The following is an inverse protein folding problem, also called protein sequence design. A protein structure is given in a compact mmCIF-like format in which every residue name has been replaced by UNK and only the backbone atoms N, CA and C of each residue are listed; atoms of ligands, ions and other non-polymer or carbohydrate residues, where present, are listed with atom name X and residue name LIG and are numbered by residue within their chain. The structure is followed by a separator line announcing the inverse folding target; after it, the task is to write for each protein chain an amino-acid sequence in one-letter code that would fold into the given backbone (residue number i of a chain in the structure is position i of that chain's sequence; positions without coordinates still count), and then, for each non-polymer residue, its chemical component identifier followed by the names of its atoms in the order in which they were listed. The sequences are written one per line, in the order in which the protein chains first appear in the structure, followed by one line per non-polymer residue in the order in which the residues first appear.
data_IF_432419827729
#
_entry.id   IF_432419827729
#
_cell.length_a   1.000
_cell.length_b   1.000
_cell.length_c   1.000
_cell.angle_alpha   90.00
_cell.angle_beta   90.00
_cell.angle_gamma   90.00
#
_symmetry.space_group_name_H-M   'P 1'
#
loop_
_entity.id
_entity.type
_entity.pdbx_description
1 polymer ?
#
# COMPACT_ATOMS: atom_id res chain seq x y z
N UNK A 1 -29.77 -4.56 -10.57
CA UNK A 1 -27.98 -5.34 -10.00
C UNK A 1 -28.11 -6.50 -9.58
N UNK A 2 -27.74 -7.48 -10.57
CA UNK A 2 -27.33 -8.95 -10.43
C UNK A 2 -26.61 -8.97 -9.23
N UNK A 3 -26.98 -10.18 -7.86
CA UNK A 3 -26.46 -10.78 -7.21
C UNK A 3 -25.32 -11.30 -7.75
N UNK A 4 -24.07 -11.19 -7.63
CA UNK A 4 -22.82 -11.50 -7.78
C UNK A 4 -22.95 -12.42 -7.22
N UNK A 5 -23.24 -13.87 -7.33
CA UNK A 5 -22.51 -14.87 -6.48
C UNK A 5 -20.91 -15.20 -6.17
N UNK A 6 -20.66 -14.64 -4.96
CA UNK A 6 -19.40 -15.00 -4.94
C UNK A 6 -19.09 -15.98 -4.83
N UNK A 7 -18.29 -15.76 -5.63
CA UNK A 7 -17.27 -17.65 -6.22
C UNK A 7 -17.11 -18.25 -5.06
N UNK A 8 -16.94 -19.79 -4.85
CA UNK A 8 -17.55 -20.25 -3.34
C UNK A 8 -15.58 -20.65 -3.86
N UNK A 9 -14.73 -20.30 -2.66
CA UNK A 9 -13.48 -20.19 -3.04
C UNK A 9 -13.29 -21.38 -2.04
N UNK A 10 -12.34 -22.26 -2.61
CA UNK A 10 -12.04 -23.76 -2.25
C UNK A 10 -11.28 -23.32 -1.24
N UNK A 11 -11.00 -24.67 -0.45
CA UNK A 11 -9.71 -24.29 1.03
C UNK A 11 -8.45 -23.53 0.36
N UNK A 12 -7.96 -24.31 -0.43
CA UNK A 12 -6.94 -24.03 -1.04
C UNK A 12 -6.95 -22.39 -2.09
N UNK A 13 -7.96 -21.75 -2.14
CA UNK A 13 -7.39 -20.67 -2.74
C UNK A 13 -7.83 -19.74 -1.87
N UNK A 14 -8.57 -20.10 -0.42
CA UNK A 14 -8.61 -19.08 0.69
C UNK A 14 -7.47 -19.06 1.43
N UNK A 15 -6.45 -19.99 1.24
CA UNK A 15 -5.42 -20.10 2.02
C UNK A 15 -4.22 -19.52 1.35
N UNK A 16 -3.99 -19.67 -0.16
CA UNK A 16 -3.68 -18.92 -1.08
C UNK A 16 -3.35 -17.21 -1.03
N UNK A 17 -4.95 -17.09 -1.51
CA UNK A 17 -5.57 -15.31 -1.05
C UNK A 17 -4.95 -15.03 -0.21
N UNK A 18 -5.02 -15.32 1.56
CA UNK A 18 -4.80 -14.88 2.71
C UNK A 18 -3.15 -15.08 2.72
N UNK A 19 -2.49 -15.64 2.22
CA UNK A 19 -0.78 -16.05 2.11
C UNK A 19 -0.16 -14.69 1.47
N UNK A 20 -0.93 -14.15 0.01
CA UNK A 20 -0.51 -13.28 -0.81
C UNK A 20 -1.00 -11.87 0.21
N UNK A 21 -2.39 -11.67 0.68
CA UNK A 21 -2.68 -10.69 1.62
C UNK A 21 -2.05 -10.33 2.63
N UNK A 22 -1.37 -11.26 3.13
CA UNK A 22 -0.57 -10.97 4.26
C UNK A 22 1.07 -10.79 4.33
N UNK A 23 1.36 -11.43 2.94
CA UNK A 23 2.45 -11.63 2.19
C UNK A 23 2.50 -9.60 1.68
N UNK A 24 2.04 -9.48 0.62
CA UNK A 24 1.71 -7.95 0.37
C UNK A 24 1.65 -6.94 1.70
N UNK A 25 0.57 -6.72 2.61
CA UNK A 25 0.86 -5.75 3.46
C UNK A 25 2.10 -5.85 4.29
N UNK A 26 2.39 -7.11 4.60
CA UNK A 26 3.84 -7.39 5.72
C UNK A 26 5.26 -6.95 4.57
N UNK A 27 5.09 -7.75 3.17
CA UNK A 27 6.52 -7.32 2.48
C UNK A 27 6.18 -5.54 2.64
N UNK A 28 5.21 -4.93 2.30
CA UNK A 28 5.18 -3.26 2.26
C UNK A 28 6.01 -2.64 3.59
N UNK A 29 5.28 -3.11 4.51
CA UNK A 29 5.30 -2.85 5.72
C UNK A 29 7.38 -2.84 5.99
N UNK A 30 7.92 -3.88 5.80
CA UNK A 30 9.73 -4.35 5.29
C UNK A 30 9.85 -3.47 4.70
N UNK A 31 9.64 -3.20 3.78
CA UNK A 31 10.10 -2.52 3.05
C UNK A 31 10.29 -0.69 3.33
N UNK A 32 9.06 -0.54 3.95
CA UNK A 32 9.25 0.56 4.41
C UNK A 32 9.85 0.89 5.37
N UNK A 33 9.73 0.21 6.45
CA UNK A 33 10.89 0.05 7.89
C UNK A 33 12.26 -0.34 7.43
N UNK A 34 12.52 -0.43 6.31
CA UNK A 34 14.37 -0.69 5.35
C UNK A 34 14.39 0.15 4.63
N UNK A 35 13.52 0.81 4.29
CA UNK A 35 14.11 2.25 3.64
C UNK A 35 14.42 3.54 4.79
N UNK A 36 13.30 3.51 5.60
CA UNK A 36 13.47 4.58 6.27
C UNK A 36 14.93 5.01 7.05
N UNK A 37 15.49 4.37 7.34
CA UNK A 37 16.93 4.76 7.39
C UNK A 37 17.47 5.46 6.59
N UNK A 38 17.77 5.10 5.51
CA UNK A 38 18.38 6.01 4.12
C UNK A 38 17.61 6.97 3.40
N UNK A 39 16.35 7.14 3.76
CA UNK A 39 15.48 7.85 2.57
C UNK A 39 16.13 9.31 2.69
N UNK A 40 16.32 9.94 1.44
CA UNK A 40 16.61 10.64 1.08
C UNK A 40 17.80 11.29 1.62
N UNK A 41 18.72 9.91 1.56
CA UNK A 41 20.36 10.11 1.43
C UNK A 41 20.62 9.56 0.22
N UNK A 42 21.84 10.42 -0.50
CA UNK A 42 22.50 10.23 -1.57
C UNK A 42 22.99 8.69 -1.64
N UNK A 43 23.12 7.88 -2.81
CA UNK A 43 24.08 6.85 -2.65
C UNK A 43 25.45 6.55 -1.92
N UNK A 44 25.93 7.42 -2.16
CA UNK A 44 27.38 7.62 -2.02
C UNK A 44 27.42 7.62 -0.27
N UNK A 45 26.55 8.22 0.24
CA UNK A 45 26.43 8.70 1.62
C UNK A 45 26.13 7.28 2.38
N UNK A 46 25.11 6.76 1.64
CA UNK A 46 24.31 5.26 2.37
C UNK A 46 25.67 4.31 2.16
N UNK A 47 26.52 4.14 0.82
CA UNK A 47 27.48 3.24 1.06
C UNK A 47 28.71 3.86 2.09
N UNK A 48 28.83 5.36 2.49
CA UNK A 48 30.10 5.58 3.40
C UNK A 48 29.43 4.94 4.88
N UNK A 49 28.69 5.28 4.84
CA UNK A 49 27.76 4.75 6.47
C UNK A 49 27.50 3.52 6.60
N UNK A 50 26.98 2.46 5.11
CA UNK A 50 26.82 1.03 5.44
C UNK A 50 27.61 -0.26 4.39
N UNK A 51 29.20 0.16 4.33
CA UNK A 51 29.89 -0.31 3.18
C UNK A 51 29.37 -0.28 1.95
N UNK A 52 30.33 -1.03 0.79
CA UNK A 52 29.68 -1.18 -0.53
C UNK A 52 28.30 -2.05 -1.16
N UNK A 53 27.97 -2.41 -0.44
CA UNK A 53 26.95 -3.45 -0.28
C UNK A 53 25.47 -2.51 -0.39
N UNK A 54 25.87 -1.39 0.25
CA UNK A 54 24.59 -0.50 0.94
C UNK A 54 24.44 -0.89 2.36
N UNK A 55 22.42 -0.43 2.69
CA UNK A 55 22.06 -0.42 3.81
C UNK A 55 21.72 -2.31 3.14
N UNK A 56 22.05 -3.41 4.26
CA UNK A 56 21.83 -4.78 4.45
C UNK A 56 20.73 -5.41 5.68
N UNK A 57 20.49 -4.56 5.93
CA UNK A 57 19.52 -4.56 7.38
C UNK A 57 19.09 -3.39 7.98
N UNK A 58 17.86 -3.62 9.12
CA UNK A 58 17.48 -2.38 9.55
C UNK A 58 18.44 -1.48 10.10
N UNK A 59 18.34 -0.71 10.54
CA UNK A 59 18.84 0.59 11.40
C UNK A 59 17.99 1.11 12.17
N UNK A 60 18.71 1.44 13.67
CA UNK A 60 17.59 1.93 14.28
C UNK A 60 17.05 3.78 14.09
N UNK A 61 15.92 3.26 13.66
CA UNK A 61 14.95 4.79 13.47
C UNK A 61 13.75 4.75 14.60
N UNK A 62 13.43 6.34 15.23
CA UNK A 62 12.51 6.47 16.14
C UNK A 62 12.46 5.36 17.06
N UNK A 63 13.34 5.25 17.56
CA UNK A 63 14.46 4.21 18.84
C UNK A 63 13.42 2.71 19.05
N UNK A 64 14.24 2.79 17.54
CA UNK A 64 13.90 1.02 17.55
C UNK A 64 14.37 0.54 16.39
N UNK A 65 14.80 -0.94 15.84
CA UNK A 65 15.00 -0.68 14.78
C UNK A 65 13.67 -1.60 14.13
N UNK A 66 13.30 -1.74 12.96
CA UNK A 66 12.30 -2.21 12.70
C UNK A 66 10.74 -1.18 12.27
N UNK A 67 11.25 -0.23 12.87
CA UNK A 67 10.04 0.95 12.95
C UNK A 67 9.79 1.16 11.79
N UNK A 68 7.99 1.43 11.55
CA UNK A 68 7.53 1.93 10.19
C UNK A 68 7.51 3.21 10.22
N UNK A 69 6.98 3.78 8.83
CA UNK A 69 6.58 4.81 8.58
C UNK A 69 5.11 5.54 8.46
N UNK A 70 4.79 6.92 8.51
CA UNK A 70 3.43 6.78 7.95
C UNK A 70 2.36 6.19 6.79
N UNK A 71 3.33 5.63 5.81
CA UNK A 71 3.38 4.93 4.75
C UNK A 71 2.66 3.44 5.42
N UNK A 72 3.35 3.05 5.94
CA UNK A 72 2.90 1.44 6.50
C UNK A 72 1.28 2.00 7.53
N UNK A 73 1.60 3.29 8.50
CA UNK A 73 0.52 3.40 9.47
C UNK A 73 -0.84 3.91 7.71
N UNK A 74 -0.68 4.67 7.15
CA UNK A 74 -1.87 4.76 6.17
C UNK A 74 -2.40 3.92 5.16
N UNK A 75 -1.34 3.00 4.88
CA UNK A 75 -1.79 1.62 4.16
C UNK A 75 -2.47 0.81 5.42
N UNK A 76 -2.49 0.51 6.48
CA UNK A 76 -3.47 0.01 7.39
C UNK A 76 -4.72 0.71 7.31
N UNK A 77 -4.73 2.12 7.72
CA UNK A 77 -5.99 2.77 7.33
C UNK A 77 -6.68 2.75 5.99
N UNK A 78 -5.64 2.51 4.97
CA UNK A 78 -6.51 2.06 3.30
C UNK A 78 -7.22 0.70 4.41
N UNK A 79 -6.86 -0.50 4.54
CA UNK A 79 -7.13 -1.70 4.77
C UNK A 79 -8.60 -1.60 5.96
N UNK A 80 -8.38 -0.63 6.89
CA UNK A 80 -9.44 -0.68 7.66
C UNK A 80 -10.63 0.35 7.18
N UNK A 81 -10.47 1.26 5.94
CA UNK A 81 -11.41 1.59 5.74
C UNK A 81 -12.10 0.97 4.22
N UNK A 82 -11.24 -0.08 3.66
CA UNK A 82 -11.89 -1.02 2.84
C UNK A 82 -12.95 -2.25 3.55
N UNK A 83 -12.65 -2.64 4.87
CA UNK A 83 -13.31 -3.41 5.41
C UNK A 83 -14.66 -3.03 5.34
N UNK A 84 -14.47 -1.60 6.20
CA UNK A 84 -15.72 -0.82 7.03
C UNK A 84 -16.39 -0.40 5.58
N UNK A 85 -16.00 -0.46 4.41
CA UNK A 85 -16.58 -0.18 3.22
C UNK A 85 -17.60 -1.62 3.28
N UNK A 86 -17.11 -2.52 3.16
CA UNK A 86 -18.05 -3.77 3.12
C UNK A 86 -19.34 -3.70 4.29
N UNK A 87 -18.69 -3.39 5.32
CA UNK A 87 -19.49 -3.68 6.45
C UNK A 87 -20.80 -2.39 6.12
N UNK A 88 -20.64 -1.24 6.04
CA UNK A 88 -21.46 -0.27 5.43
C UNK A 88 -22.66 -0.63 4.05
N UNK A 89 -21.99 -1.59 3.89
CA UNK A 89 -23.19 -2.09 2.30
C UNK A 89 -24.48 -2.31 3.19
N UNK A 90 -24.45 -2.75 4.19
CA UNK A 90 -25.64 -3.14 4.58
C UNK A 90 -26.51 -2.32 5.26
N UNK A 91 -26.18 -0.80 5.28
CA UNK A 91 -26.48 0.26 6.08
C UNK A 91 -27.46 1.13 4.77
N UNK A 92 -27.22 -0.04 3.65
CA UNK A 92 -28.09 0.75 2.11
C UNK A 92 -27.18 2.39 1.76
N UNK A 93 -25.97 2.50 2.45
CA UNK A 93 -25.22 4.02 1.69
C UNK A 93 -23.49 3.03 1.70
N UNK A 94 -23.51 3.13 0.43
CA UNK A 94 -22.29 2.34 -0.39
C UNK A 94 -21.25 3.39 -0.71
N UNK A 95 -20.51 3.80 -0.25
CA UNK A 95 -19.29 4.83 -1.52
C UNK A 95 -18.14 4.70 -0.65
N UNK A 96 -17.17 3.64 -1.11
CA UNK A 96 -15.80 2.88 -0.60
C UNK A 96 -15.51 4.20 -0.86
N UNK A 97 -14.70 5.18 -1.21
CA UNK A 97 -13.57 6.36 -1.35
C UNK A 97 -14.32 7.00 -0.56
N UNK A 98 -15.51 7.33 0.28
CA UNK A 98 -15.99 8.16 1.63
C UNK A 98 -15.43 7.05 2.67
N UNK A 99 -15.83 6.19 2.48
CA UNK A 99 -15.28 4.84 3.92
C UNK A 99 -13.96 4.80 3.92
N UNK A 100 -13.07 4.99 2.77
CA UNK A 100 -11.39 4.82 3.07
C UNK A 100 -10.93 6.46 3.49
N UNK A 101 -12.01 7.41 3.26
CA UNK A 101 -11.39 8.68 3.68
C UNK A 101 -11.62 8.60 4.93
N UNK A 102 -12.75 8.18 5.30
CA UNK A 102 -13.38 9.07 6.79
C UNK A 102 -12.40 7.76 7.93
N UNK A 103 -11.52 6.72 7.00
CA UNK A 103 -10.31 6.01 7.76
C UNK A 103 -9.11 6.62 7.41
N UNK A 104 -8.69 7.08 6.71
CA UNK A 104 -7.51 7.97 6.98
C UNK A 104 -8.16 9.52 7.84
N UNK A 105 -8.94 10.13 8.22
CA UNK A 105 -9.28 11.00 9.14
C UNK A 105 -8.85 9.99 10.45
N UNK A 106 -9.31 9.04 10.40
CA UNK A 106 -8.97 8.12 11.58
C UNK A 106 -7.27 7.98 11.62
N UNK A 107 -6.63 8.24 10.86
CA UNK A 107 -5.14 8.36 10.89
C UNK A 107 -4.49 9.21 10.69
N UNK A 108 -5.32 10.89 10.29
CA UNK A 108 -4.98 11.55 10.39
C UNK A 108 -5.11 12.18 11.96
N UNK A 109 -5.84 12.32 12.91
CA UNK A 109 -5.89 12.41 14.07
C UNK A 109 -4.92 11.55 15.18
N UNK A 110 -4.11 10.54 14.77
CA UNK A 110 -3.06 9.76 15.42
C UNK A 110 -1.92 10.54 14.72
N UNK A 111 -1.75 11.89 14.08
CA UNK A 111 -0.76 12.37 13.81
C UNK A 111 -0.75 13.40 14.83
N UNK A 112 -1.84 13.81 15.16
CA UNK A 112 -2.15 14.86 16.03
C UNK A 112 -2.03 15.09 17.76
N UNK A 113 -3.08 13.74 17.76
CA UNK A 113 -3.37 13.91 19.10
C UNK A 113 -2.15 12.46 19.77
N UNK A 114 -1.96 12.88 21.07
CA UNK A 114 -0.91 12.18 21.90
C UNK A 114 -1.28 10.53 22.49
N UNK A 115 -2.60 10.04 22.27
CA UNK A 115 -3.05 8.81 21.85
C UNK A 115 -4.64 8.30 22.09
N UNK A 116 -4.64 7.21 21.84
CA UNK A 116 -6.18 6.80 21.78
C UNK A 116 -7.52 7.52 22.68
N UNK A 117 -8.09 8.03 21.95
CA UNK A 117 -9.51 8.80 22.90
C UNK A 117 -10.37 7.30 22.81
N UNK A 118 -10.31 6.27 23.79
CA UNK A 118 -11.25 5.31 24.12
C UNK A 118 -13.15 5.79 24.18
N UNK A 119 -13.55 6.82 24.00
CA UNK A 119 -14.70 7.54 24.41
C UNK A 119 -15.28 7.27 22.90
N UNK A 120 -14.17 7.19 22.25
CA UNK A 120 -14.50 7.84 20.02
C UNK A 120 -15.10 6.16 20.05
N UNK A 121 -16.31 5.15 20.51
CA UNK A 121 -16.58 4.03 19.80
C UNK A 121 -16.08 3.48 18.55
N UNK A 122 -16.96 4.26 17.53
CA UNK A 122 -16.78 4.49 16.11
C UNK A 122 -15.25 4.33 15.52
N UNK A 123 -14.25 4.85 16.26
CA UNK A 123 -13.03 4.66 15.85
C UNK A 123 -12.46 3.09 15.54
N UNK A 124 -13.29 2.25 15.71
CA UNK A 124 -13.36 0.73 16.18
C UNK A 124 -11.54 0.55 16.66
N UNK A 125 -11.15 -0.93 16.61
CA UNK A 125 -9.89 -1.14 17.00
C UNK A 125 -8.66 -0.81 16.56
N UNK A 126 -8.05 -0.45 15.43
CA UNK A 126 -7.25 -0.05 15.03
C UNK A 126 -6.62 1.03 15.41
N UNK A 127 -7.81 2.12 15.74
CA UNK A 127 -7.54 3.53 16.25
C UNK A 127 -7.16 3.40 17.52
N UNK A 128 -6.96 2.24 18.40
CA UNK A 128 -6.71 2.02 19.98
C UNK A 128 -5.06 1.24 19.93
N UNK A 129 -4.81 1.52 18.79
CA UNK A 129 -3.33 0.95 19.26
C UNK A 129 -2.66 2.23 19.02
N UNK A 130 -1.72 2.03 20.23
CA UNK A 130 -1.30 2.99 20.59
C UNK A 130 0.54 3.80 19.99
N UNK A 131 0.71 2.50 18.96
CA UNK A 131 2.09 2.86 18.62
C UNK A 131 2.06 3.20 17.27
N UNK A 132 0.55 3.67 16.86
CA UNK A 132 0.20 4.21 15.41
C UNK A 132 0.12 5.84 15.63
N UNK A 133 0.25 6.26 17.03
CA UNK A 133 0.42 7.91 17.54
C UNK A 133 1.73 8.33 17.52
N UNK A 134 2.16 8.30 16.39
CA UNK A 134 3.33 8.48 16.11
C UNK A 134 3.68 8.79 14.95
N UNK A 135 4.13 10.45 14.50
CA UNK A 135 4.23 11.30 13.29
C UNK A 135 5.53 10.98 12.75
N UNK A 136 5.78 10.14 12.18
CA UNK A 136 6.77 9.50 11.20
C UNK A 136 6.94 9.92 10.08
N UNK A 137 7.45 10.85 9.53
CA UNK A 137 7.50 11.58 8.16
C UNK A 137 6.07 11.45 7.21
N UNK A 138 5.06 11.87 7.65
CA UNK A 138 4.09 11.99 6.77
C UNK A 138 3.83 13.47 5.59
N UNK A 139 3.96 12.70 4.78
CA UNK A 139 3.75 13.95 3.56
C UNK A 139 2.96 14.67 3.74
N UNK A 140 3.44 15.75 3.46
CA UNK A 140 2.29 17.54 3.79
C UNK A 140 1.57 17.34 2.92
N UNK A 141 1.18 16.28 1.66
CA UNK A 141 0.05 16.61 1.12
C UNK A 141 -0.74 15.19 1.67
N UNK A 142 -0.56 14.52 2.43
CA UNK A 142 -1.56 13.28 2.97
C UNK A 142 -1.92 14.48 4.19
N UNK A 143 -1.52 15.14 5.00
CA UNK A 143 -1.48 16.03 6.26
C UNK A 143 -2.86 17.09 5.67
N UNK A 144 -2.47 17.61 4.59
CA UNK A 144 -3.18 19.11 3.75
C UNK A 144 -4.71 18.02 3.58
N UNK A 145 -4.80 16.79 2.80
CA UNK A 145 -5.62 16.44 2.62
C UNK A 145 -6.71 16.01 3.40
N UNK A 146 -6.45 15.26 4.79
CA UNK A 146 -6.92 14.53 5.47
C UNK A 146 -7.16 15.71 6.54
N UNK A 147 -6.79 17.31 6.51
CA UNK A 147 -6.55 17.81 7.71
C UNK A 147 -7.91 18.39 8.24
N UNK A 148 -8.84 18.00 7.48
CA UNK A 148 -10.62 18.38 7.40
C UNK A 148 -11.41 17.80 6.63
N UNK A 149 -12.81 17.39 6.65
CA UNK A 149 -13.56 16.98 6.71
C UNK A 149 -13.90 16.85 4.99
N UNK A 150 -13.96 17.94 4.42
CA UNK A 150 -14.04 17.97 2.91
C UNK A 150 -13.19 16.81 2.22
N UNK A 151 -13.67 15.91 1.59
CA UNK A 151 -13.08 14.94 0.72
C UNK A 151 -12.95 15.94 -0.44
N UNK A 152 -11.43 15.26 -1.27
CA UNK A 152 -11.15 15.69 -2.63
C UNK A 152 -11.59 14.77 -3.53
N UNK A 153 -12.06 15.03 -4.78
CA UNK A 153 -12.62 14.16 -5.60
C UNK A 153 -11.59 14.58 -7.18
N UNK A 154 -11.80 13.87 -8.22
CA UNK A 154 -11.13 14.21 -9.75
C UNK A 154 -11.79 15.18 -9.93
N UNK A 155 -13.35 16.10 -10.04
CA UNK A 155 -13.53 16.86 -9.97
C UNK A 155 -12.69 18.42 -9.71
N UNK A 156 -12.48 17.66 -8.20
CA UNK A 156 -11.93 18.82 -7.10
C UNK A 156 -11.14 18.28 -5.92
N UNK A 157 -9.81 17.99 -6.55
CA UNK A 157 -8.72 17.28 -6.09
C UNK A 157 -8.40 18.38 -5.08
N UNK A 158 -7.44 17.43 -4.37
CA UNK A 158 -6.50 17.74 -3.00
C UNK A 158 -5.12 18.09 -3.77
N UNK A 159 -4.74 19.28 -3.25
CA UNK A 159 -3.23 19.45 -4.08
C UNK A 159 -2.99 19.05 -5.19
N UNK A 160 -3.39 19.77 -6.30
CA UNK A 160 -3.29 19.75 -7.54
C UNK A 160 -1.94 19.61 -8.11
N UNK A 161 -0.75 19.93 -7.50
CA UNK A 161 0.60 20.30 -7.89
C UNK A 161 1.19 18.97 -6.91
N UNK A 162 0.79 18.17 -6.13
CA UNK A 162 1.09 16.66 -5.40
C UNK A 162 1.50 15.85 -6.17
N UNK A 163 3.15 15.38 -6.57
CA UNK A 163 3.22 14.17 -7.12
C UNK A 163 3.72 13.39 -6.54
N UNK A 164 4.48 13.59 -5.33
CA UNK A 164 4.90 12.59 -4.68
C UNK A 164 4.51 11.25 -4.62
N UNK A 165 5.37 10.21 -3.99
CA UNK A 165 5.02 8.76 -3.90
C UNK A 165 4.12 8.60 -2.66
N UNK A 166 3.60 9.44 -1.95
CA UNK A 166 2.90 9.01 -0.60
C UNK A 166 1.64 8.38 -1.29
N UNK A 167 0.95 8.50 -2.51
CA UNK A 167 -0.19 8.24 -2.88
C UNK A 167 -0.10 6.82 -3.42
N UNK A 168 0.87 6.47 -4.02
CA UNK A 168 1.43 5.15 -4.61
C UNK A 168 1.64 4.38 -3.48
N UNK A 169 2.26 4.61 -2.56
CA UNK A 169 3.13 3.78 -1.28
C UNK A 169 1.53 2.85 -0.49
N UNK A 170 1.21 3.82 -0.29
CA UNK A 170 -0.47 3.23 0.47
C UNK A 170 -1.85 2.55 -0.41
N UNK A 171 -1.25 2.59 -1.81
CA UNK A 171 -2.29 1.61 -2.45
C UNK A 171 -2.38 0.57 -2.91
N UNK A 172 -1.35 -0.55 -2.60
CA UNK A 172 -1.53 -1.88 -2.46
C UNK A 172 -2.58 -2.47 -2.05
N UNK A 173 -3.06 -1.72 -0.80
CA UNK A 173 -4.39 -2.97 -0.43
C UNK A 173 -5.70 -2.71 -1.45
N UNK A 174 -6.01 -1.57 -2.37
CA UNK A 174 -6.77 -1.74 -3.32
C UNK A 174 -6.68 -2.44 -4.08
N UNK A 175 -5.48 -3.49 -4.33
CA UNK A 175 -5.41 -4.59 -5.30
C UNK A 175 -5.79 -6.00 -4.65
N UNK A 176 -6.27 -5.68 -3.29
CA UNK A 176 -6.60 -6.95 -2.86
C UNK A 176 -8.14 -7.45 -2.94
N UNK A 177 -8.45 -6.38 -3.50
CA UNK A 177 -10.41 -6.73 -4.06
C UNK A 177 -10.22 -7.54 -4.94
N UNK A 178 -9.91 -9.15 -5.54
CA UNK A 178 -9.67 -9.82 -6.29
C UNK A 178 -10.98 -10.05 -6.59
N UNK A 179 -12.01 -9.77 -5.94
CA UNK A 179 -13.68 -9.95 -6.62
C UNK A 179 -14.19 -9.54 -7.49
N UNK A 180 -13.59 -7.76 -7.47
CA UNK A 180 -13.37 -6.76 -7.80
C UNK A 180 -12.89 -6.98 -9.90
N UNK A 181 -13.42 -5.91 -11.11
CA UNK A 181 -12.76 -5.82 -12.03
C UNK A 181 -11.97 -5.16 -12.23
N UNK A 182 -10.53 -5.60 -12.62
CA UNK A 182 -9.68 -4.68 -12.88
C UNK A 182 -9.75 -3.26 -13.03
N UNK A 183 -10.66 -3.08 -13.59
CA UNK A 183 -10.92 -1.24 -13.67
C UNK A 183 -11.73 -0.16 -12.91
N UNK A 184 -12.25 -1.23 -12.01
CA UNK A 184 -13.07 -0.63 -10.63
C UNK A 184 -12.13 -0.47 -9.57
N UNK A 185 -10.81 -1.36 -9.64
CA UNK A 185 -9.83 -1.68 -8.53
C UNK A 185 -9.04 -0.28 -8.81
N UNK A 186 -8.77 -0.23 -10.41
CA UNK A 186 -8.14 0.94 -10.79
C UNK A 186 -9.08 2.49 -10.17
N UNK A 187 -10.25 2.66 -10.61
CA UNK A 187 -10.52 3.84 -10.48
C UNK A 187 -10.91 3.96 -9.07
N UNK A 188 -11.15 3.20 -7.87
CA UNK A 188 -11.08 3.31 -6.94
C UNK A 188 -9.85 3.66 -6.26
N UNK A 189 -8.82 3.23 -6.08
CA UNK A 189 -7.22 3.91 -6.45
C UNK A 189 -7.32 5.35 -6.26
N UNK A 190 -7.88 5.47 -7.73
CA UNK A 190 -7.43 6.85 -8.15
C UNK A 190 -8.77 8.15 -7.44
N UNK A 191 -9.82 7.32 -7.29
CA UNK A 191 -10.26 8.36 -6.04
C UNK A 191 -9.84 8.69 -4.66
N UNK A 192 -9.43 7.36 -4.32
CA UNK A 192 -8.73 7.16 -2.95
C UNK A 192 -7.32 8.44 -3.15
N UNK A 193 -6.75 8.34 -4.34
CA UNK A 193 -5.15 9.22 -4.27
C UNK A 193 -5.86 10.56 -4.75
N UNK A 194 -6.92 10.84 -5.34
CA UNK A 194 -7.07 12.49 -5.19
C UNK A 194 -7.65 13.03 -4.06
N UNK A 195 -8.22 12.87 -3.52
CA UNK A 195 -8.48 13.12 -1.73
C UNK A 195 -7.18 13.58 -1.30
N UNK A 196 -5.66 13.63 -1.76
CA UNK A 196 -4.46 13.88 -1.31
C UNK A 196 -3.54 14.70 -2.54
N UNK A 197 -3.89 13.80 -3.43
CA UNK A 197 -2.63 14.45 -4.65
C UNK A 197 -3.81 14.26 -5.51
N UNK A 198 -3.44 15.50 -6.19
CA UNK A 198 -4.36 15.92 -7.61
C UNK A 198 -3.70 15.83 -8.74
N UNK A 199 -2.28 15.94 -9.05
CA UNK A 199 -1.85 15.83 -9.67
C UNK A 199 -2.09 14.49 -10.49
N UNK A 200 -2.22 14.28 -12.02
CA UNK A 200 -2.19 12.95 -12.72
C UNK A 200 -1.24 11.94 -12.77
N UNK A 201 0.14 12.40 -11.73
CA UNK A 201 1.23 11.25 -12.15
C UNK A 201 0.91 10.58 -10.72
N UNK A 202 0.06 11.78 -9.63
CA UNK A 202 0.16 10.56 -8.29
C UNK A 202 -1.20 10.08 -8.54
N UNK A 203 -1.85 10.07 -8.62
CA UNK A 203 -2.82 9.10 -8.64
C UNK A 203 -3.03 8.41 -9.91
N UNK A 204 -2.67 8.35 -10.78
CA UNK A 204 -2.61 7.12 -11.72
C UNK A 204 -1.40 6.34 -11.54
N UNK A 205 -0.57 6.69 -11.05
CA UNK A 205 0.23 5.74 -10.60
C UNK A 205 0.03 4.97 -8.87
N UNK A 206 -0.97 5.62 -8.24
CA UNK A 206 -1.55 4.76 -7.05
C UNK A 206 -2.67 3.39 -8.06
N UNK A 207 -3.36 3.77 -8.62
CA UNK A 207 -4.44 2.96 -9.60
C UNK A 207 -3.63 1.94 -10.49
N UNK A 208 -1.96 2.53 -11.17
CA UNK A 208 -1.56 1.41 -11.85
C UNK A 208 -1.05 0.48 -10.97
N UNK A 209 -0.58 0.75 -9.91
CA UNK A 209 0.06 -0.31 -8.38
C UNK A 209 -0.97 -0.96 -7.85
N UNK A 210 -2.25 -0.63 -7.08
CA UNK A 210 -3.22 -1.24 -7.33
C UNK A 210 -3.29 -2.21 -8.25
N UNK A 211 -3.80 -2.20 -9.69
CA UNK A 211 -3.85 -2.98 -10.54
C UNK A 211 -2.85 -3.77 -10.95
N UNK A 212 -1.77 -3.72 -10.79
CA UNK A 212 -0.17 -4.61 -10.55
C UNK A 212 -0.65 -5.82 -9.51
N UNK A 213 -0.64 -5.12 -7.67
CA UNK A 213 -0.97 -5.77 -6.84
C UNK A 213 -2.36 -6.91 -6.77
N UNK A 214 -3.10 -6.82 -8.21
CA UNK A 214 -4.21 -7.41 -8.24
C UNK A 214 -3.73 -8.26 -9.00
N UNK A 215 -3.50 -7.93 -10.37
CA UNK A 215 -2.89 -9.53 -11.34
C UNK A 215 -2.22 -10.31 -9.88
N UNK A 216 -1.05 -9.72 -9.19
CA UNK A 216 -0.33 -10.76 -8.39
C UNK A 216 -1.26 -11.40 -7.32
N UNK A 217 -2.67 -10.81 -6.99
CA UNK A 217 -3.33 -11.55 -5.42
C UNK A 217 -4.01 -12.39 -6.84
N UNK A 218 -4.60 -12.51 -7.58
CA UNK A 218 -5.15 -13.23 -8.60
C UNK A 218 -3.62 -14.82 -8.96
N UNK A 219 -3.02 -14.21 -8.99
CA UNK A 219 -1.37 -15.62 -9.31
C UNK A 219 -0.91 -15.21 -10.66
N UNK A 220 -1.16 -13.95 -10.89
CA UNK A 220 -0.69 -13.55 -12.42
C UNK A 220 0.92 -13.10 -12.21
N UNK A 221 1.57 -13.22 -13.28
CA UNK A 221 3.30 -13.06 -13.19
C UNK A 221 3.22 -10.91 -13.02
N UNK A 222 4.46 -11.13 -12.02
CA UNK A 222 4.40 -9.47 -12.49
C UNK A 222 4.45 -8.99 -14.13
N UNK A 223 5.20 -9.26 -15.11
CA UNK A 223 5.05 -8.63 -16.36
C UNK A 223 3.71 -8.53 -16.41
N UNK A 224 2.75 -9.66 -16.26
CA UNK A 224 1.50 -10.15 -17.09
C UNK A 224 0.61 -8.39 -16.39
N UNK A 225 0.68 -8.46 -14.80
CA UNK A 225 0.24 -7.51 -14.15
C UNK A 225 0.41 -5.96 -14.75
N UNK A 226 1.53 -5.46 -14.79
CA UNK A 226 2.16 -4.25 -15.55
C UNK A 226 1.50 -4.09 -16.41
N UNK A 227 1.43 -4.89 -17.56
CA UNK A 227 1.16 -4.88 -18.74
C UNK A 227 -1.07 -5.00 -18.71
N UNK A 228 -1.49 -4.98 -17.98
CA UNK A 228 -2.84 -4.64 -17.32
C UNK A 228 -2.96 -3.45 -16.61
N UNK A 229 -1.92 -3.07 -16.01
CA UNK A 229 -2.15 -1.94 -15.41
C UNK A 229 -1.84 -0.75 -16.93
N UNK A 230 -0.47 -0.80 -17.77
CA UNK A 230 -0.77 -0.22 -18.96
C UNK A 230 -1.83 -0.34 -19.53
N UNK A 231 -2.45 -1.13 -20.31
CA UNK A 231 -3.75 -1.19 -20.33
C UNK A 231 -5.22 -0.16 -19.85
N UNK A 232 -5.02 -0.09 -18.63
CA UNK A 232 -6.03 0.70 -17.23
C UNK A 232 -5.58 2.51 -17.88
N UNK A 233 -3.97 2.50 -17.82
CA UNK A 233 -3.63 3.80 -17.77
C UNK A 233 -3.61 4.11 -19.53
N UNK A 234 -3.75 3.81 -20.16
CA UNK A 234 -3.91 4.02 -21.61
C UNK A 234 -4.94 4.99 -22.21
N UNK A 235 -6.07 4.88 -21.72
CA UNK A 235 -7.44 5.48 -21.69
C UNK A 235 -7.40 6.97 -20.99
N UNK A 236 -6.56 7.34 -19.95
CA UNK A 236 -6.32 8.42 -19.16
C UNK A 236 -6.17 9.63 -19.31
N UNK A 237 -6.59 10.82 -19.26
CA UNK A 237 -5.69 12.18 -19.77
C UNK A 237 -4.36 11.88 -18.65
N UNK A 238 -3.50 12.32 -19.25
CA UNK A 238 -2.12 12.67 -18.53
C UNK A 238 -1.35 11.35 -17.66
N UNK A 239 -1.48 10.54 -18.57
CA UNK A 239 -0.97 9.20 -18.49
C UNK A 239 0.00 8.87 -18.64
N UNK A 240 1.07 9.70 -19.43
CA UNK A 240 2.48 9.78 -20.32
C UNK A 240 3.36 8.79 -19.39
N UNK A 241 3.69 10.03 -18.47
CA UNK A 241 4.54 9.79 -17.60
C UNK A 241 4.95 8.55 -16.62
N UNK A 242 3.17 8.11 -16.11
CA UNK A 242 3.64 6.76 -15.19
C UNK A 242 3.56 5.67 -16.42
N UNK A 243 2.90 5.99 -17.90
CA UNK A 243 3.03 4.77 -18.66
C UNK A 243 4.72 4.62 -19.34
N UNK A 244 5.69 5.67 -19.19
CA UNK A 244 6.57 5.78 -19.71
C UNK A 244 7.61 5.06 -18.67
N UNK A 245 7.19 5.32 -17.47
CA UNK A 245 8.11 4.79 -16.78
C UNK A 245 8.33 3.49 -16.56
N UNK A 246 6.67 2.45 -16.36
CA UNK A 246 6.31 1.71 -16.31
C UNK A 246 7.12 0.55 -17.53
N UNK A 247 7.26 1.02 -19.04
CA UNK A 247 7.73 0.70 -19.73
C UNK A 247 9.13 0.90 -19.42
N UNK A 248 10.01 1.56 -19.35
CA UNK A 248 11.35 2.16 -18.74
C UNK A 248 11.52 1.10 -17.92
N UNK A 249 10.88 0.84 -17.12
CA UNK A 249 11.33 -0.77 -15.92
C UNK A 249 11.48 -1.49 -16.51
N UNK A 250 10.18 -2.38 -17.16
CA UNK A 250 10.07 -3.48 -17.99
C UNK A 250 11.60 -3.53 -19.15
N UNK A 251 11.60 -2.64 -19.91
CA UNK A 251 13.45 -2.57 -20.76
C UNK A 251 14.12 -2.57 -20.26
N UNK A 252 14.52 -2.20 -18.45
CA UNK A 252 15.87 -2.07 -17.90
C UNK A 252 16.34 -3.58 -17.37
N UNK A 253 14.77 -4.83 -17.29
CA UNK A 253 15.14 -5.86 -17.10
C UNK A 253 16.05 -6.27 -17.62
N UNK A 254 16.46 -6.20 -19.30
CA UNK A 254 17.31 -6.63 -19.89
C UNK A 254 18.19 -6.21 -20.44
N UNK A 255 18.67 -5.07 -19.65
CA UNK A 255 19.96 -4.62 -19.54
C UNK A 255 21.59 -4.48 -18.50
N UNK A 256 21.29 -6.03 -18.22
CA UNK A 256 22.67 -6.52 -17.67
C UNK A 256 21.92 -6.74 -15.74
N UNK A 257 23.16 -7.11 -15.80
CA UNK A 257 22.78 -7.54 -13.83
C UNK A 257 22.74 -5.89 -12.99
N UNK A 258 21.46 -6.24 -12.17
CA UNK A 258 20.69 -5.41 -11.36
C UNK A 258 21.79 -4.85 -10.24
N UNK A 259 22.22 -3.20 -10.27
CA UNK A 259 23.00 -2.59 -9.49
C UNK A 259 22.16 -1.10 -9.02
N UNK A 260 22.87 -0.24 -7.72
CA UNK A 260 22.04 0.78 -7.70
C UNK A 260 21.78 1.74 -8.62
N UNK A 261 22.91 1.80 -9.52
CA UNK A 261 23.40 3.00 -10.39
C UNK A 261 22.05 2.33 -11.70
N UNK A 262 21.73 1.18 -11.68
CA UNK A 262 20.60 1.29 -12.88
C UNK A 262 19.03 1.38 -12.19
N UNK A 263 18.92 1.63 -10.73
CA UNK A 263 17.80 2.06 -10.28
C UNK A 263 17.48 3.19 -10.27
N UNK A 264 18.85 4.14 -9.90
CA UNK A 264 18.54 5.91 -10.27
C UNK A 264 18.54 5.56 -11.74
N UNK A 265 18.74 5.26 -12.42
CA UNK A 265 18.56 5.31 -14.32
C UNK A 265 16.95 5.60 -14.43
N UNK A 266 15.95 4.69 -13.70
CA UNK A 266 14.75 4.67 -13.73
C UNK A 266 14.13 5.81 -12.86
N UNK A 267 14.72 6.87 -12.21
CA UNK A 267 14.21 7.96 -11.66
C UNK A 267 14.70 8.74 -10.61
N UNK A 268 14.57 9.43 -9.69
CA UNK A 268 15.08 9.65 -8.09
C UNK A 268 13.94 9.20 -7.56
N UNK A 269 12.82 9.16 -8.37
CA UNK A 269 12.15 8.26 -7.04
C UNK A 269 11.18 8.93 -6.25
N UNK A 270 11.60 10.95 -6.40
CA UNK A 270 10.65 11.36 -5.33
C UNK A 270 9.71 11.55 -6.22
N UNK A 271 8.89 11.44 -7.23
CA UNK A 271 7.50 11.44 -8.37
C UNK A 271 7.00 9.65 -8.20
N UNK A 272 6.20 9.45 -8.33
CA UNK A 272 5.35 8.56 -8.05
C UNK A 272 5.68 7.87 -9.07
N UNK A 273 5.12 7.92 -10.05
CA UNK A 273 5.42 7.23 -11.44
C UNK A 273 7.53 6.58 -11.38
N UNK A 274 8.61 7.14 -11.09
CA UNK A 274 9.52 6.97 -10.78
C UNK A 274 9.49 5.98 -9.81
N UNK A 275 8.70 6.20 -8.53
CA UNK A 275 9.17 5.51 -6.81
C UNK A 275 8.64 3.97 -7.64
N UNK A 276 7.16 3.95 -8.35
CA UNK A 276 6.17 2.93 -8.95
C UNK A 276 7.22 1.87 -10.21
N UNK A 277 8.09 2.58 -10.75
CA UNK A 277 8.60 2.06 -11.69
C UNK A 277 10.31 1.58 -10.95
N UNK A 278 10.81 2.05 -9.78
CA UNK A 278 11.54 1.57 -9.01
C UNK A 278 11.15 0.31 -8.86
N UNK A 279 10.21 0.36 -8.03
CA UNK A 279 9.46 -0.54 -7.10
C UNK A 279 9.58 -1.77 -7.92
N UNK A 280 8.61 -1.45 -9.00
CA UNK A 280 8.37 -2.57 -9.80
C UNK A 280 9.57 -3.38 -10.74
N UNK A 281 10.61 -2.44 -11.14
CA UNK A 281 11.86 -2.85 -11.53
C UNK A 281 12.22 -3.84 -10.81
N UNK A 282 12.87 -3.66 -9.78
CA UNK A 282 13.08 -4.46 -8.16
C UNK A 282 12.73 -5.95 -7.53
N UNK A 283 11.23 -5.07 -8.00
CA UNK A 283 10.29 -6.78 -7.69
C UNK A 283 10.41 -7.97 -8.96
N UNK A 284 10.92 -7.43 -10.51
CA UNK A 284 11.15 -7.82 -11.28
C UNK A 284 12.53 -8.60 -11.23
N UNK A 285 13.44 -7.90 -10.52
CA UNK A 285 14.96 -8.71 -11.25
C UNK A 285 15.32 -8.99 -9.62
N UNK A 286 15.14 -8.97 -8.38
CA UNK A 286 15.01 -9.80 -7.28
C UNK A 286 15.20 -11.22 -7.12
N UNK A 287 16.24 -11.63 -6.76
CA UNK A 287 16.83 -13.23 -6.85
C UNK A 287 15.77 -13.84 -5.89
N UNK A 288 15.42 -12.90 -4.63
CA UNK A 288 14.75 -13.40 -3.67
C UNK A 288 14.25 -11.70 -2.39
N UNK A 289 13.20 -11.91 -2.30
CA UNK A 289 12.44 -10.79 -1.27
C UNK A 289 13.14 -10.10 -0.78
N UNK A 290 14.67 -10.20 -0.19
CA UNK A 290 15.32 -9.61 0.55
C UNK A 290 16.30 -9.07 -0.06
N UNK A 291 16.95 -9.37 -1.51
CA UNK A 291 17.55 -9.05 -2.78
C UNK A 291 17.01 -8.08 -3.01
N UNK A 292 15.38 -8.16 -3.49
CA UNK A 292 14.35 -7.21 -4.16
C UNK A 292 14.18 -5.93 -2.96
N UNK A 293 14.07 -6.40 -2.20
CA UNK A 293 14.25 -5.29 -1.15
C UNK A 293 15.44 -4.39 -0.82
N UNK A 294 16.31 -4.94 -0.46
CA UNK A 294 17.35 -4.53 -0.65
C UNK A 294 17.96 -3.72 -1.84
N UNK A 295 17.68 -4.02 -2.89
CA UNK A 295 17.96 -3.31 -4.13
C UNK A 295 16.90 -1.56 -4.19
N UNK A 296 15.67 -1.91 -3.81
CA UNK A 296 14.17 -1.17 -3.71
C UNK A 296 14.80 0.39 -2.60
N UNK A 297 15.79 -0.18 -1.89
CA UNK A 297 16.19 1.24 -0.73
C UNK A 297 17.45 1.54 -0.59
N UNK A 298 18.47 1.19 -1.87
CA UNK A 298 19.60 1.34 -1.79
C UNK A 298 19.80 2.34 -3.01
N UNK A 299 19.29 3.51 -3.28
CA UNK A 299 19.37 4.61 -4.08
C UNK A 299 18.94 5.94 -3.65
N UNK A 300 19.28 6.91 -4.37
CA UNK A 300 19.52 8.33 -3.99
C UNK A 300 17.89 9.09 -3.33
N UNK A 301 16.62 8.48 -3.39
CA UNK A 301 15.30 8.72 -3.04
C UNK A 301 14.96 8.39 -1.60
N UNK A 302 13.23 9.01 -1.79
CA UNK A 302 12.97 8.09 -0.62
C UNK A 302 12.94 6.85 -0.64
N UNK A 303 13.81 6.40 -0.29
CA UNK A 303 13.51 4.73 -0.35
C UNK A 303 13.18 3.87 0.64
N UNK A 304 12.48 4.32 1.80
CA UNK A 304 10.66 4.38 2.23
C UNK A 304 10.03 3.14 1.14
N UNK A 305 9.81 4.76 0.51
CA UNK A 305 8.41 4.85 -0.29
C UNK A 305 8.80 3.75 -1.34
N UNK A 306 9.95 3.42 -2.21
CA UNK A 306 10.16 2.65 -3.14
C UNK A 306 10.48 1.22 -2.32
N UNK A 307 11.10 1.04 -1.53
CA UNK A 307 10.87 -0.27 -0.67
C UNK A 307 9.77 -0.29 -0.66
N UNK A 308 8.37 0.44 0.23
CA UNK A 308 7.25 -0.32 0.41
C UNK A 308 6.44 -0.57 -0.88
N UNK A 309 6.60 -0.27 -1.99
CA UNK A 309 6.22 -0.71 -3.10
C UNK A 309 6.19 -1.86 -3.83
N UNK A 310 8.24 -1.86 -3.53
CA UNK A 310 8.09 -3.07 -4.08
C UNK A 310 7.77 -4.58 -3.15
N UNK A 311 8.18 -4.14 -1.98
CA UNK A 311 7.75 -4.75 -1.24
C UNK A 311 6.40 -5.37 -0.81
N UNK A 312 5.49 -4.93 -1.27
CA UNK A 312 3.50 -4.66 -1.75
C UNK A 312 4.03 -6.05 -2.73
N UNK A 313 4.58 -5.85 -3.83
CA UNK A 313 4.34 -6.65 -5.23
C UNK A 313 5.39 -8.00 -4.53
N UNK A 314 6.71 -7.83 -4.06
CA UNK A 314 7.33 -9.01 -3.82
C UNK A 314 6.37 -9.99 -2.57
N UNK A 315 6.02 -9.51 -2.31
CA UNK A 315 4.56 -10.27 -0.51
C UNK A 315 3.89 -11.00 -1.74
N UNK A 316 2.70 -9.60 -2.25
CA UNK A 316 1.98 -10.24 -3.14
C UNK A 316 1.97 -11.47 -4.14
N UNK A 317 3.00 -11.59 -4.75
CA UNK A 317 4.05 -12.16 -5.53
C UNK A 317 3.97 -13.90 -5.23
N UNK A 318 4.95 -13.88 -3.95
CA UNK A 318 5.08 -14.66 -3.05
C UNK A 318 4.27 -15.23 -1.68
N UNK A 319 3.63 -14.31 -1.06
CA UNK A 319 3.17 -15.08 -0.07
C UNK A 319 3.67 -14.49 0.92
N UNK A 320 3.30 -14.38 2.50
CA UNK A 320 4.14 -14.28 3.78
C UNK A 320 5.10 -15.26 4.27
N UNK A 321 5.22 -16.70 3.73
CA UNK A 321 6.35 -17.40 3.99
C UNK A 321 8.14 -16.98 3.27
N UNK A 322 8.27 -16.88 2.46
CA UNK A 322 8.37 -16.21 1.69
C UNK A 322 9.58 -14.86 1.81
N UNK A 323 8.57 -14.17 2.87
CA UNK A 323 9.21 -12.65 3.58
C UNK A 323 10.72 -13.02 4.69
N UNK A 324 11.50 -12.10 4.91
CA UNK A 324 12.61 -12.34 5.78
C UNK A 324 12.11 -12.34 6.88
N UNK A 325 12.37 -13.86 7.74
CA UNK A 325 11.83 -14.27 9.15
C UNK A 325 12.16 -13.16 10.20
N UNK A 326 13.85 -13.06 10.05
CA UNK A 326 14.61 -12.32 10.70
C UNK A 326 14.11 -11.05 11.01
N UNK A 327 13.42 -10.16 9.72
CA UNK A 327 13.12 -8.62 9.92
C UNK A 327 11.64 -8.61 10.11
N UNK A 328 10.85 -9.89 9.77
CA UNK A 328 9.40 -9.92 10.83
C UNK A 328 9.55 -10.28 12.15
N UNK A 329 10.96 -10.58 12.90
CA UNK A 329 10.64 -10.43 13.96
C UNK A 329 10.64 -9.03 14.50
N UNK A 330 11.53 -8.26 13.82
CA UNK A 330 11.90 -6.82 14.36
C UNK A 330 10.50 -6.23 14.08
N UNK A 331 9.95 -6.52 13.09
CA UNK A 331 8.91 -5.45 12.26
C UNK A 331 7.91 -4.99 13.36
N UNK A 332 7.85 -3.60 13.40
CA UNK A 332 6.83 -2.99 14.89
C UNK A 332 5.79 -3.01 13.90
N UNK A 333 4.31 -3.17 15.09
CA UNK A 333 3.35 -3.50 14.49
C UNK A 333 2.84 -4.88 13.66
N UNK A 334 4.01 -6.00 13.45
CA UNK A 334 3.17 -6.89 13.20
C UNK A 334 2.23 -7.96 13.45
N UNK A 335 1.63 -7.82 14.36
CA UNK A 335 0.86 -8.61 15.38
C UNK A 335 -1.03 -7.56 14.55
N UNK A 336 -0.57 -6.49 14.40
CA UNK A 336 -1.41 -5.13 13.66
C UNK A 336 -1.70 -5.36 12.53
N UNK A 337 -0.78 -5.95 12.22
CA UNK A 337 -0.74 -6.26 10.72
C UNK A 337 -1.18 -7.65 10.35
N UNK A 338 -1.06 -8.47 10.62
CA UNK A 338 -1.18 -9.63 10.56
C UNK A 338 -2.83 -9.75 10.76
N UNK A 339 -3.25 -8.87 12.03
CA UNK A 339 -4.54 -9.27 12.16
C UNK A 339 -5.70 -8.93 11.60
N UNK A 340 -4.87 -7.34 10.90
CA UNK A 340 -5.86 -6.72 9.84
C UNK A 340 -5.53 -7.46 8.51
N UNK A 341 -5.11 -7.89 7.93
CA UNK A 341 -5.09 -9.01 6.65
C UNK A 341 -5.77 -10.36 7.02
N UNK A 342 -5.93 -10.90 8.06
CA UNK A 342 -6.57 -11.86 8.46
C UNK A 342 -8.60 -11.27 8.32
N UNK A 343 -8.45 -10.15 9.01
CA UNK A 343 -9.77 -9.59 8.87
C UNK A 343 -10.28 -9.37 7.57
N UNK A 344 -9.45 -8.50 6.75
CA UNK A 344 -9.73 -8.18 5.60
C UNK A 344 -10.00 -9.73 4.24
N UNK A 345 -9.15 -10.88 4.68
CA UNK A 345 -9.18 -12.20 4.02
C UNK A 345 -10.77 -12.51 4.28
N UNK A 346 -11.29 -11.95 5.59
CA UNK A 346 -12.43 -12.94 6.20
C UNK A 346 -13.39 -12.18 5.35
N UNK A 347 -13.05 -10.85 5.52
CA UNK A 347 -14.28 -9.91 5.16
C UNK A 347 -14.90 -10.67 3.34
N UNK A 348 -13.44 -10.30 2.49
CA UNK A 348 -13.40 -10.54 1.07
C UNK A 348 -14.13 -11.98 1.05
N UNK A 349 -14.18 -12.75 1.76
CA UNK A 349 -13.88 -14.49 1.53
C UNK A 349 -15.77 -14.83 1.81
N UNK A 350 -16.03 -14.31 3.28
CA UNK A 350 -16.63 -14.89 4.35
C UNK A 350 -17.60 -14.06 4.77
N UNK A 351 -17.68 -11.83 3.80
CA UNK A 351 -18.15 -11.29 4.47
C UNK A 351 -19.89 -12.01 4.91
N UNK A 352 -21.06 -12.55 4.21
CA UNK A 352 -22.10 -12.61 4.80
C UNK A 352 -22.43 -13.50 6.01
N UNK A 353 -21.45 -14.32 6.42
CA UNK A 353 -21.01 -15.01 7.41
C UNK A 353 -20.82 -13.84 9.03
N UNK A 354 -20.22 -13.08 8.46
CA UNK A 354 -20.02 -11.74 9.55
C UNK A 354 -20.99 -10.80 9.81
N UNK A 355 -21.72 -10.28 9.13
CA UNK A 355 -22.88 -9.59 9.25
C UNK A 355 -23.65 -9.31 7.45
N UNK A 356 -24.60 -9.10 8.12
CA UNK A 356 -25.47 -8.82 7.01
C UNK A 356 -26.88 -7.75 7.21
N UNK A 357 -27.91 -7.16 6.77
CA UNK A 357 -28.89 -6.71 7.44
C UNK A 357 -29.81 -7.21 8.49
N UNK A 358 -29.97 -8.26 8.19
CA UNK A 358 -30.44 -9.13 9.37
C UNK A 358 -29.90 -10.14 10.43
N UNK A 359 -28.11 -10.15 9.82
CA UNK A 359 -26.99 -10.92 10.90
C UNK A 359 -26.24 -10.00 11.56
N UNK A 360 -25.65 -9.95 12.63
CA UNK A 360 -24.88 -8.94 12.97
C UNK A 360 -24.17 -10.14 14.37
N UNK A 361 -22.58 -10.33 13.78
CA UNK A 361 -21.44 -10.45 14.89
C UNK A 361 -21.23 -9.51 15.71
N UNK A 362 -21.33 -9.52 16.79
CA UNK A 362 -21.68 -7.95 17.96
C UNK A 362 -19.97 -7.85 17.77
N UNK A 363 -18.94 -8.86 18.28
CA UNK A 363 -17.45 -8.92 17.95
C UNK A 363 -16.93 -8.09 16.66
N UNK A 364 -17.54 -8.51 15.32
CA UNK A 364 -17.04 -7.66 14.26
C UNK A 364 -17.28 -6.54 14.57
N UNK A 365 -18.44 -6.08 14.56
CA UNK A 365 -18.74 -4.56 14.83
C UNK A 365 -18.19 -3.86 15.75
N UNK A 366 -17.70 -4.46 16.64
CA UNK A 366 -16.54 -3.75 17.45
C UNK A 366 -15.40 -3.22 17.10
N UNK A 367 -14.72 -4.31 16.38
CA UNK A 367 -13.60 -3.83 15.61
C UNK A 367 -13.76 -3.07 14.36
N UNK A 368 -14.83 -3.55 13.25
CA UNK A 368 -15.35 -2.62 12.23
C UNK A 368 -17.14 -1.82 12.71
N UNK A 369 -16.87 -0.72 13.47
CA UNK A 369 -18.14 0.17 13.96
C UNK A 369 -18.74 0.62 11.93
N UNK A 370 -19.65 0.62 11.74
CA UNK A 370 -20.94 1.08 10.81
C UNK A 370 -20.80 2.71 10.66
N UNK A 371 -20.26 2.98 11.55
CA UNK A 371 -19.68 4.86 12.22
C UNK A 371 -19.20 5.55 11.02
#
# INVERSE_FOLDING_TARGET
MSASTTPLWGRTEQQDFRSRVRGCLLGGALGDALGAGVAGQGLDAIRETHGAGGLTDFVEMYGRRGAVTAATQLSLFTVDGLIRAQVRRDTGAWHPPTDVYRAHLRWAATQHEWGPDERRKDNGWLACEEWLYARRDPARSCLAGFGDEVMGTLDKPRNPEARDASAVSRSAPFGLLVGWEPGLVFQLAVECAAQTHGHPTGYLSAGAHAVIVHGLARGESLDAAVQHALGQLTPRPGHQPVTDALQHALGAVRQGMPSPTRVESLGGGELADEALAIGVYCALVGEDVRHGLRLAVNHSGPSQATGAICGSLLGALHGETALPPGWLAELEGRATVLQLADDFSMEMTQGPALHSPALTTPAWLTRYPRG
#
